data_IF_771160217731
#
_entry.id   IF_771160217731
#
_cell.length_a   1.000
_cell.length_b   1.000
_cell.length_c   1.000
_cell.angle_alpha   90.00
_cell.angle_beta   90.00
_cell.angle_gamma   90.00
#
_symmetry.space_group_name_H-M   'P 1'
#
loop_
_entity.id
_entity.type
_entity.pdbx_description
1 polymer ?
#
# COMPACT_ATOMS: atom_id res chain seq x y z
N UNK A 1 23.44 21.46 -20.75
CA UNK A 1 21.83 21.97 -20.79
C UNK A 1 21.58 23.34 -20.09
N UNK A 2 21.34 24.79 -20.80
CA UNK A 2 21.77 25.71 -20.31
C UNK A 2 20.01 26.81 -19.53
N UNK A 3 20.18 26.48 -18.68
CA UNK A 3 18.73 27.37 -17.88
C UNK A 3 18.35 28.39 -18.82
N UNK A 4 17.18 28.73 -19.16
CA UNK A 4 16.57 29.58 -19.91
C UNK A 4 15.01 29.18 -19.62
N UNK A 5 14.81 29.11 -18.54
CA UNK A 5 13.64 28.85 -18.06
C UNK A 5 12.76 29.98 -17.43
N UNK A 6 12.04 30.73 -17.85
CA UNK A 6 12.00 32.18 -17.46
C UNK A 6 10.42 32.33 -16.10
N UNK A 7 9.92 30.78 -16.16
CA UNK A 7 9.59 30.82 -14.62
C UNK A 7 10.17 30.56 -13.75
N UNK A 8 11.07 29.88 -13.58
CA UNK A 8 12.07 29.34 -13.10
C UNK A 8 13.01 31.01 -11.98
N UNK A 9 13.35 31.81 -12.82
CA UNK A 9 13.69 32.95 -12.49
C UNK A 9 12.68 33.57 -11.60
N UNK A 10 11.38 33.97 -12.09
CA UNK A 10 10.57 34.54 -11.15
C UNK A 10 10.13 34.10 -10.06
N UNK A 11 10.80 32.62 -10.09
CA UNK A 11 10.71 31.88 -8.38
C UNK A 11 11.76 32.63 -7.36
N UNK A 12 13.02 32.55 -8.29
CA UNK A 12 14.03 32.91 -7.36
C UNK A 12 13.90 34.59 -7.24
N UNK A 13 13.42 35.20 -7.57
CA UNK A 13 13.17 36.69 -7.31
C UNK A 13 12.38 37.19 -6.47
N UNK A 14 11.66 36.61 -5.96
CA UNK A 14 10.90 36.87 -5.04
C UNK A 14 11.74 37.13 -3.42
N UNK A 15 11.16 38.52 -3.06
CA UNK A 15 12.28 38.57 -1.58
C UNK A 15 12.19 37.60 -0.64
N UNK A 16 13.05 36.87 0.35
CA UNK A 16 12.98 36.07 1.14
C UNK A 16 11.48 36.35 2.24
N UNK A 17 10.78 36.24 1.87
CA UNK A 17 9.64 36.08 3.03
C UNK A 17 9.81 34.46 3.73
N UNK A 18 9.34 33.98 4.71
CA UNK A 18 8.77 32.89 4.81
C UNK A 18 7.72 32.47 4.60
N UNK A 19 8.22 31.31 3.98
CA UNK A 19 6.77 30.56 3.14
C UNK A 19 5.55 30.46 3.93
N UNK A 20 4.01 30.87 3.84
CA UNK A 20 3.01 30.85 4.36
C UNK A 20 3.15 29.47 4.21
N UNK A 21 1.86 28.59 4.85
CA UNK A 21 0.80 27.84 4.79
C UNK A 21 0.20 27.45 3.63
N UNK A 22 -0.55 28.25 3.17
CA UNK A 22 -0.84 28.91 1.97
C UNK A 22 -0.37 28.28 0.71
N UNK A 23 1.04 29.14 0.93
CA UNK A 23 2.49 29.46 -0.44
C UNK A 23 2.25 27.55 -0.36
N UNK A 24 2.57 27.17 0.88
CA UNK A 24 2.66 25.48 0.57
C UNK A 24 2.36 24.93 -0.05
N UNK A 25 0.32 24.59 0.31
CA UNK A 25 0.03 24.42 -0.21
C UNK A 25 -0.92 24.55 -1.15
N UNK A 26 -0.64 25.50 -2.05
CA UNK A 26 -0.62 25.99 -3.35
C UNK A 26 0.14 25.12 -3.88
N UNK A 27 1.54 25.31 -4.09
CA UNK A 27 2.36 24.92 -4.78
C UNK A 27 2.49 23.52 -4.61
N UNK A 28 2.15 22.95 -3.73
CA UNK A 28 1.20 21.46 -3.60
C UNK A 28 0.54 20.98 -4.89
N UNK A 29 -0.64 21.69 -4.62
CA UNK A 29 -1.84 21.42 -5.30
C UNK A 29 -1.47 21.92 -7.04
N UNK A 30 -0.75 23.05 -7.32
CA UNK A 30 0.04 23.44 -8.71
C UNK A 30 0.96 21.79 -9.26
N UNK A 31 1.64 21.60 -8.54
CA UNK A 31 2.57 20.21 -8.50
C UNK A 31 1.04 19.10 -9.24
N UNK A 32 0.65 18.53 -8.24
CA UNK A 32 -0.19 17.54 -8.67
C UNK A 32 -1.38 17.92 -9.83
N UNK A 33 -1.74 19.23 -9.88
CA UNK A 33 -2.39 19.11 -11.22
C UNK A 33 -1.91 19.18 -12.52
N UNK A 34 -0.30 19.91 -12.72
CA UNK A 34 0.37 19.48 -13.74
C UNK A 34 0.52 18.21 -14.22
N UNK A 35 0.86 17.40 -12.94
CA UNK A 35 1.07 15.91 -13.26
C UNK A 35 -0.01 15.36 -13.39
N UNK A 36 -1.10 15.21 -13.43
CA UNK A 36 -2.45 14.88 -13.75
C UNK A 36 -2.55 15.27 -15.65
N UNK A 37 -2.58 16.32 -15.76
CA UNK A 37 -2.46 17.04 -17.01
C UNK A 37 -1.80 16.47 -18.04
N UNK A 38 -0.60 15.73 -17.63
CA UNK A 38 0.59 14.80 -18.28
C UNK A 38 -0.01 13.77 -18.55
N UNK A 39 -0.44 13.27 -17.81
CA UNK A 39 -1.15 11.48 -18.52
C UNK A 39 -2.18 11.44 -19.07
N UNK A 40 -2.87 12.45 -19.17
CA UNK A 40 -4.32 12.24 -20.46
C UNK A 40 -4.06 12.02 -21.80
N UNK A 41 -2.29 12.62 -21.87
CA UNK A 41 -2.45 12.51 -23.53
C UNK A 41 -1.73 10.90 -24.12
N UNK A 42 -3.17 10.67 -23.89
CA UNK A 42 -2.09 8.81 -25.34
C UNK A 42 -1.25 9.45 -26.50
N UNK A 43 -0.70 8.38 -26.54
CA UNK A 43 0.14 8.74 -27.88
C UNK A 43 -0.41 9.26 -28.99
N UNK A 44 -0.18 10.42 -29.18
CA UNK A 44 -0.66 10.99 -30.89
C UNK A 44 0.46 9.83 -32.11
N UNK A 45 -0.67 9.05 -32.73
CA UNK A 45 0.00 7.96 -33.87
C UNK A 45 -0.07 9.80 -34.90
N UNK A 46 0.81 10.36 -35.19
CA UNK A 46 1.00 10.83 -36.51
C UNK A 46 0.41 9.74 -37.86
N UNK A 47 -0.89 9.71 -38.18
CA UNK A 47 -1.14 9.26 -39.23
C UNK A 47 -0.06 10.40 -40.50
N UNK A 48 0.53 9.47 -41.55
CA UNK A 48 0.76 9.90 -42.78
C UNK A 48 0.25 9.27 -44.01
N UNK A 49 -0.91 9.93 -44.50
CA UNK A 49 -1.53 8.91 -45.85
C UNK A 49 -0.10 8.76 -46.96
N UNK A 50 -0.42 8.16 -47.61
CA UNK A 50 -0.45 7.57 -49.01
C UNK A 50 -1.07 6.22 -49.22
N UNK A 51 -1.95 6.34 -50.69
CA UNK A 51 -3.00 5.25 -51.13
C UNK A 51 -2.58 4.22 -52.10
N UNK A 52 -2.98 3.49 -52.49
CA UNK A 52 -3.12 1.88 -53.08
C UNK A 52 -2.56 1.24 -53.91
N UNK A 53 -2.28 0.20 -53.96
CA UNK A 53 -2.44 -1.02 -55.09
C UNK A 53 -0.94 -2.33 -54.31
N UNK A 54 -2.19 -3.70 -54.71
CA UNK A 54 -3.00 -4.17 -55.20
C UNK A 54 -3.19 -5.57 -55.52
N UNK A 55 -3.82 -6.20 -54.55
CA UNK A 55 -4.07 -7.71 -55.13
C UNK A 55 -3.11 -9.19 -54.78
N UNK A 56 -3.60 -10.27 -54.11
CA UNK A 56 -3.42 -11.03 -54.31
C UNK A 56 -2.84 -11.95 -53.09
N UNK A 57 -3.61 -13.05 -52.93
CA UNK A 57 -3.44 -14.03 -51.54
C UNK A 57 -2.08 -14.57 -51.17
N UNK A 58 -2.03 -15.24 -50.20
CA UNK A 58 -1.43 -16.42 -49.86
C UNK A 58 -1.94 -16.72 -48.31
N UNK A 59 -2.51 -18.03 -47.56
CA UNK A 59 -2.87 -18.46 -46.69
C UNK A 59 -1.47 -19.79 -46.46
N UNK A 60 -0.89 -19.17 -45.49
CA UNK A 60 0.39 -19.94 -45.03
C UNK A 60 0.80 -19.37 -43.58
N UNK A 61 1.00 -19.99 -42.46
CA UNK A 61 1.28 -19.92 -41.36
C UNK A 61 2.89 -19.82 -40.90
N UNK A 62 3.59 -18.33 -40.69
CA UNK A 62 4.65 -18.73 -39.69
C UNK A 62 4.25 -18.17 -38.49
N UNK A 63 4.52 -18.94 -37.11
CA UNK A 63 4.82 -18.75 -35.69
C UNK A 63 6.46 -18.80 -35.94
N UNK A 64 5.64 -18.05 -34.39
CA UNK A 64 8.00 -18.13 -34.05
C UNK A 64 8.52 -16.47 -34.07
N UNK A 65 8.29 -16.07 -33.16
CA UNK A 65 9.66 -15.18 -32.20
C UNK A 65 9.42 -14.96 -30.60
N UNK A 66 9.06 -16.05 -29.73
CA UNK A 66 9.25 -16.38 -29.10
C UNK A 66 10.53 -17.53 -29.03
N UNK A 67 11.84 -17.26 -28.45
CA UNK A 67 13.15 -17.93 -27.94
C UNK A 67 12.66 -18.42 -26.80
N UNK A 68 12.92 -19.31 -26.42
CA UNK A 68 13.03 -20.27 -25.12
C UNK A 68 14.50 -19.99 -25.33
N UNK A 69 14.88 -20.13 -23.94
CA UNK A 69 16.19 -20.78 -22.95
C UNK A 69 15.08 -22.05 -22.09
N UNK A 70 15.03 -22.85 -22.66
CA UNK A 70 15.01 -24.14 -22.14
C UNK A 70 16.38 -24.88 -22.08
N UNK A 71 17.32 -24.72 -20.49
CA UNK A 71 18.10 -25.29 -20.09
C UNK A 71 17.16 -26.61 -19.64
N UNK A 72 17.28 -28.00 -19.40
CA UNK A 72 16.98 -28.99 -18.81
C UNK A 72 17.93 -29.00 -17.92
N UNK A 73 16.74 -28.83 -17.04
CA UNK A 73 16.95 -29.49 -15.21
C UNK A 73 15.47 -28.24 -14.66
N UNK A 74 15.07 -29.10 -13.88
CA UNK A 74 13.66 -28.78 -13.30
C UNK A 74 13.91 -27.68 -11.91
N UNK A 75 13.83 -26.72 -12.73
CA UNK A 75 14.10 -25.51 -11.54
C UNK A 75 12.06 -24.76 -11.76
N UNK A 76 11.70 -24.93 -10.40
CA UNK A 76 10.45 -24.38 -9.82
C UNK A 76 10.71 -23.37 -10.51
N UNK A 77 9.41 -22.92 -10.78
CA UNK A 77 9.55 -21.04 -11.44
C UNK A 77 8.96 -20.50 -9.75
N UNK A 78 10.15 -20.34 -9.32
CA UNK A 78 10.48 -19.31 -8.13
C UNK A 78 9.61 -18.29 -8.62
N UNK A 79 9.04 -17.54 -7.58
CA UNK A 79 9.06 -16.47 -7.25
C UNK A 79 10.26 -16.02 -7.25
N UNK A 80 11.26 -15.41 -8.23
CA UNK A 80 12.14 -14.88 -8.08
C UNK A 80 12.15 -13.22 -7.63
N UNK A 81 12.58 -12.81 -6.31
CA UNK A 81 12.24 -11.66 -5.98
C UNK A 81 12.32 -10.57 -7.15
N UNK A 82 11.12 -9.65 -7.36
CA UNK A 82 11.13 -8.73 -8.60
C UNK A 82 12.44 -8.20 -8.41
N UNK A 83 12.84 -8.23 -9.75
CA UNK A 83 14.22 -6.97 -10.02
C UNK A 83 13.63 -5.82 -9.93
N UNK A 84 13.05 -5.23 -8.41
CA UNK A 84 12.55 -4.12 -7.68
C UNK A 84 14.54 -3.01 -8.26
N UNK A 85 13.90 -2.56 -9.34
CA UNK A 85 14.91 -1.40 -9.15
C UNK A 85 14.03 -0.06 -8.41
N UNK A 86 15.02 0.02 -7.23
CA UNK A 86 15.22 1.00 -6.35
C UNK A 86 13.67 1.43 -5.72
N UNK A 87 13.52 1.12 -4.33
CA UNK A 87 12.70 1.90 -3.29
C UNK A 87 13.41 2.79 -3.41
N UNK A 88 12.75 4.42 -3.67
CA UNK A 88 13.34 5.64 -3.62
C UNK A 88 13.00 5.74 -2.04
N UNK A 89 13.56 5.31 -0.35
CA UNK A 89 12.45 5.77 0.36
C UNK A 89 11.71 7.18 0.46
N UNK A 90 11.01 7.52 1.63
CA UNK A 90 10.43 8.67 1.85
C UNK A 90 11.35 9.76 2.50
N UNK A 91 11.34 11.18 2.13
CA UNK A 91 12.30 12.43 1.98
C UNK A 91 11.68 12.43 4.08
N UNK A 92 11.12 11.66 4.19
CA UNK A 92 10.65 12.22 6.14
C UNK A 92 11.85 11.08 6.66
N UNK A 93 12.95 12.31 7.05
CA UNK A 93 13.92 11.44 8.56
C UNK A 93 12.89 10.43 9.29
N UNK A 94 14.26 9.45 9.45
CA UNK A 94 13.58 8.46 10.67
C UNK A 94 13.14 9.62 11.81
N UNK A 95 12.31 9.23 12.87
CA UNK A 95 12.65 9.99 13.90
C UNK A 95 13.96 10.16 14.83
N UNK A 96 14.30 11.77 14.17
CA UNK A 96 15.96 10.98 14.44
C UNK A 96 16.14 11.33 16.26
N UNK A 97 17.27 10.82 16.56
CA UNK A 97 18.15 11.66 17.95
C UNK A 97 18.06 13.12 17.97
N UNK A 98 17.86 13.78 16.94
CA UNK A 98 16.98 14.60 17.11
C UNK A 98 16.23 15.59 16.45
N UNK A 99 14.74 15.72 17.36
CA UNK A 99 14.08 16.13 16.76
C UNK A 99 12.32 15.26 17.00
N UNK A 100 12.04 15.64 18.33
CA UNK A 100 10.34 14.67 18.05
C UNK A 100 10.53 13.15 19.05
N UNK A 101 11.19 12.78 20.14
CA UNK A 101 10.64 13.44 21.92
C UNK A 101 9.01 12.91 21.57
N UNK A 102 8.58 12.13 22.29
CA UNK A 102 7.30 11.50 22.57
C UNK A 102 5.83 12.65 22.73
N UNK A 103 6.12 13.75 22.36
CA UNK A 103 4.85 14.74 22.25
C UNK A 103 5.09 15.16 20.55
N UNK A 104 5.30 14.39 19.87
CA UNK A 104 4.13 14.64 18.54
C UNK A 104 2.77 14.59 18.97
N UNK A 105 2.06 15.06 19.60
CA UNK A 105 0.91 15.40 20.18
C UNK A 105 -0.24 15.52 19.32
N UNK A 106 0.10 15.99 18.25
CA UNK A 106 -0.18 16.57 16.56
C UNK A 106 0.36 15.59 15.74
N UNK A 107 -0.86 15.42 14.72
CA UNK A 107 -0.85 15.32 13.18
C UNK A 107 0.50 16.46 12.65
N UNK A 108 0.98 16.58 11.64
CA UNK A 108 1.53 17.57 10.81
C UNK A 108 0.73 18.52 9.85
N UNK A 109 0.41 19.36 9.49
CA UNK A 109 -0.43 20.18 8.41
C UNK A 109 -0.51 19.24 6.98
N UNK A 110 0.88 18.88 7.28
CA UNK A 110 1.26 18.28 5.45
C UNK A 110 0.27 16.60 5.50
N UNK A 111 0.07 15.77 7.02
CA UNK A 111 -0.44 14.86 6.83
C UNK A 111 -1.89 15.31 6.31
N UNK A 112 -2.82 16.02 7.33
CA UNK A 112 -3.99 16.70 7.00
C UNK A 112 -4.47 16.84 5.86
N UNK A 113 -3.55 17.45 5.04
CA UNK A 113 -3.50 17.86 4.00
C UNK A 113 -3.75 16.85 2.88
N UNK A 114 -2.85 15.53 3.13
CA UNK A 114 -2.84 14.79 2.48
C UNK A 114 -3.91 13.76 2.66
N UNK A 115 -4.66 13.14 3.88
CA UNK A 115 -5.72 12.75 3.86
C UNK A 115 -6.71 13.61 3.10
N UNK A 116 -6.90 14.74 3.27
CA UNK A 116 -7.88 15.76 2.88
C UNK A 116 -8.03 15.29 1.21
N UNK A 117 -7.02 15.22 0.83
CA UNK A 117 -6.48 15.27 -0.80
C UNK A 117 -7.36 13.45 -0.59
N UNK A 118 -6.90 12.73 -0.09
CA UNK A 118 -7.12 11.11 -0.69
C UNK A 118 -8.67 10.94 -0.21
N UNK A 119 -9.34 11.64 0.23
CA UNK A 119 -10.44 11.53 1.02
C UNK A 119 -11.35 11.74 -0.44
N UNK A 120 -10.96 13.27 -0.45
CA UNK A 120 -11.33 13.69 -1.98
C UNK A 120 -11.44 12.98 -2.87
N UNK A 121 -10.08 12.10 -3.36
CA UNK A 121 -10.05 11.15 -4.47
C UNK A 121 -11.32 9.56 -4.16
N UNK A 122 -11.00 9.56 -2.93
CA UNK A 122 -11.64 8.55 -2.31
C UNK A 122 -13.10 8.34 -2.88
N UNK A 123 -13.95 9.87 -2.72
CA UNK A 123 -15.02 9.85 -3.51
C UNK A 123 -15.49 10.07 -4.58
N UNK A 124 -14.27 9.66 -5.67
CA UNK A 124 -14.47 10.01 -7.47
C UNK A 124 -14.58 8.28 -7.48
N UNK A 125 -13.83 7.42 -6.83
CA UNK A 125 -13.47 6.21 -6.38
C UNK A 125 -14.86 5.36 -7.17
N UNK A 126 -14.93 4.17 -8.07
CA UNK A 126 -16.05 3.71 -8.36
C UNK A 126 -15.67 2.66 -7.38
N UNK A 127 -17.00 1.87 -6.86
CA UNK A 127 -17.21 1.06 -5.69
C UNK A 127 -17.27 0.20 -7.07
N UNK A 128 -16.34 -1.59 -6.10
CA UNK A 128 -16.44 -2.64 -6.83
C UNK A 128 -17.61 -3.60 -6.35
N UNK A 129 -18.60 -4.03 -6.91
CA UNK A 129 -19.67 -5.15 -6.80
C UNK A 129 -19.23 -6.25 -6.30
N UNK A 130 -19.56 -7.10 -5.61
CA UNK A 130 -19.18 -8.48 -4.60
C UNK A 130 -20.56 -9.37 -5.37
N UNK A 131 -20.24 -9.96 -5.96
CA UNK A 131 -21.29 -11.53 -6.77
C UNK A 131 -21.50 -12.70 -5.88
N UNK A 132 -22.49 -13.06 -5.27
CA UNK A 132 -22.66 -14.32 -4.69
C UNK A 132 -20.94 -15.25 -4.50
N UNK A 133 -20.53 -15.88 -3.18
CA UNK A 133 -19.95 -16.43 -3.76
C UNK A 133 -18.39 -16.28 -4.61
N UNK A 134 -17.85 -15.10 -4.77
CA UNK A 134 -16.84 -14.33 -4.90
C UNK A 134 -15.70 -14.17 -3.71
N UNK A 135 -14.77 -14.70 -3.80
CA UNK A 135 -13.53 -14.49 -3.49
C UNK A 135 -12.83 -13.27 -3.59
N UNK A 136 -11.76 -12.73 -2.78
CA UNK A 136 -10.51 -11.39 -2.82
C UNK A 136 -9.72 -12.14 -3.09
N UNK A 137 -8.99 -12.46 -4.21
CA UNK A 137 -7.95 -12.59 -4.13
C UNK A 137 -6.70 -11.60 -4.14
N UNK A 138 -5.65 -11.67 -3.07
CA UNK A 138 -4.69 -10.61 -2.68
C UNK A 138 -2.90 -11.08 -3.07
N UNK A 139 -2.60 -10.59 -4.44
CA UNK A 139 -1.32 -10.80 -4.16
C UNK A 139 -0.25 -9.53 -3.56
N UNK A 140 0.78 -10.30 -2.37
CA UNK A 140 1.63 -9.03 -1.60
C UNK A 140 2.70 -9.46 -2.25
N UNK A 141 3.13 -8.65 -2.41
CA UNK A 141 5.17 -8.90 -2.89
C UNK A 141 5.93 -7.84 -2.18
N UNK A 142 6.82 -8.41 -1.44
CA UNK A 142 7.37 -7.90 0.08
C UNK A 142 8.60 -7.99 0.92
N UNK A 143 9.00 -7.67 1.75
CA UNK A 143 10.15 -8.02 1.92
C UNK A 143 10.00 -7.51 3.87
N UNK A 144 10.80 -8.53 4.41
CA UNK A 144 10.55 -8.41 6.09
C UNK A 144 11.97 -9.27 6.59
N UNK A 145 12.39 -8.76 7.58
CA UNK A 145 13.33 -9.26 8.77
C UNK A 145 12.90 -10.41 9.01
N UNK A 146 13.69 -11.51 8.95
CA UNK A 146 13.91 -13.10 9.41
C UNK A 146 14.86 -12.73 10.44
N UNK A 147 14.53 -12.90 11.73
CA UNK A 147 15.53 -13.14 12.57
C UNK A 147 15.68 -14.71 13.22
N UNK A 148 16.86 -15.49 13.10
CA UNK A 148 17.13 -16.55 13.55
C UNK A 148 18.18 -17.07 14.14
N UNK A 149 16.90 -17.83 15.62
CA UNK A 149 17.91 -17.43 16.92
C UNK A 149 17.31 -16.32 17.60
N UNK A 150 18.53 -16.01 18.92
CA UNK A 150 18.49 -15.38 19.62
C UNK A 150 19.27 -14.11 19.31
N UNK A 151 19.81 -13.57 18.37
CA UNK A 151 21.22 -12.87 17.39
C UNK A 151 19.86 -11.31 17.49
N UNK A 152 20.74 -10.59 18.06
CA UNK A 152 20.83 -9.13 17.48
C UNK A 152 20.62 -8.68 16.09
N UNK A 153 19.97 -9.40 15.33
CA UNK A 153 20.75 -9.42 13.84
C UNK A 153 19.37 -10.24 13.00
N UNK A 154 18.62 -9.35 12.16
CA UNK A 154 18.04 -9.71 11.16
C UNK A 154 18.06 -9.51 10.06
N UNK A 155 17.85 -10.74 8.99
CA UNK A 155 18.21 -10.73 8.17
C UNK A 155 16.50 -10.43 7.32
N UNK A 156 16.99 -9.14 5.87
CA UNK A 156 15.70 -8.85 5.12
C UNK A 156 15.51 -9.48 4.39
N UNK A 157 14.54 -10.20 4.17
CA UNK A 157 14.55 -11.86 2.88
C UNK A 157 13.01 -11.15 2.32
N UNK A 158 13.21 -11.81 1.03
CA UNK A 158 11.87 -11.75 0.65
C UNK A 158 10.51 -12.62 0.83
N UNK A 159 9.51 -12.38 1.10
CA UNK A 159 8.40 -12.79 1.39
C UNK A 159 6.66 -12.52 0.39
N UNK A 160 7.19 -12.62 -0.36
CA UNK A 160 6.19 -13.01 -1.58
C UNK A 160 4.78 -13.96 -1.15
N UNK A 161 3.65 -13.19 -1.09
CA UNK A 161 2.48 -14.31 -1.02
C UNK A 161 1.70 -14.01 -1.74
N UNK A 162 0.39 -14.98 -1.99
CA UNK A 162 -0.77 -14.74 -2.56
C UNK A 162 -2.15 -15.56 -0.99
N UNK A 163 -3.15 -14.91 -1.47
CA UNK A 163 -4.19 -15.24 -0.56
C UNK A 163 -5.42 -14.97 -1.02
N UNK A 164 -6.00 -16.09 -1.06
CA UNK A 164 -7.54 -15.91 -1.34
C UNK A 164 -8.48 -15.81 0.08
N UNK A 165 -9.04 -14.79 0.15
CA UNK A 165 -10.38 -14.33 1.48
C UNK A 165 -11.62 -14.73 1.10
N UNK A 166 -12.10 -15.54 1.74
CA UNK A 166 -13.82 -15.05 1.54
C UNK A 166 -14.00 -13.65 2.58
N UNK A 167 -15.27 -13.19 1.54
CA UNK A 167 -15.41 -11.56 2.17
C UNK A 167 -16.09 -11.61 3.05
N UNK A 168 -16.93 -12.99 3.61
CA UNK A 168 -17.66 -12.54 5.03
C UNK A 168 -16.59 -13.38 6.50
N UNK A 169 -15.78 -12.07 6.87
CA UNK A 169 -14.95 -12.25 8.10
C UNK A 169 -13.58 -12.10 7.60
N UNK A 170 -13.22 -12.03 6.49
CA UNK A 170 -11.98 -12.04 5.65
C UNK A 170 -10.84 -13.28 6.20
N UNK A 171 -12.06 -14.40 5.79
CA UNK A 171 -11.00 -15.47 6.13
C UNK A 171 -10.66 -15.77 5.23
N UNK A 172 -9.00 -16.30 5.50
CA UNK A 172 -8.47 -16.97 4.50
C UNK A 172 -8.47 -18.57 4.19
N UNK A 173 -9.15 -18.74 2.87
CA UNK A 173 -9.49 -20.21 2.38
C UNK A 173 -8.01 -20.58 1.43
N UNK A 174 -7.52 -19.79 1.18
CA UNK A 174 -5.81 -20.24 0.95
C UNK A 174 -4.85 -19.32 0.83
N UNK A 175 -3.66 -19.98 1.03
CA UNK A 175 -2.57 -18.80 1.53
C UNK A 175 -1.11 -19.57 0.30
N UNK A 176 -0.60 -18.91 -0.21
CA UNK A 176 0.22 -19.31 -0.62
C UNK A 176 1.57 -18.38 -0.85
N UNK A 177 2.54 -19.18 -0.79
CA UNK A 177 4.31 -19.04 -0.65
C UNK A 177 5.11 -19.69 -1.70
N UNK A 178 4.85 -18.52 -3.02
CA UNK A 178 5.56 -19.87 -3.67
C UNK A 178 4.20 -20.50 -4.59
N UNK A 179 4.69 -22.07 -4.72
CA UNK A 179 4.09 -22.88 -5.17
C UNK A 179 3.45 -23.73 -3.97
N UNK A 180 4.37 -23.34 -2.22
CA UNK A 180 3.82 -23.96 -1.35
C UNK A 180 2.56 -23.47 -0.71
N UNK A 181 1.58 -24.33 -0.42
CA UNK A 181 0.49 -23.80 0.45
C UNK A 181 0.88 -23.55 1.86
N UNK A 182 0.47 -22.61 2.78
CA UNK A 182 0.50 -22.50 3.79
C UNK A 182 -0.16 -23.09 4.94
N UNK A 183 -1.53 -23.42 4.38
CA UNK A 183 -2.53 -23.96 5.08
C UNK A 183 -2.29 -25.45 5.13
N UNK A 184 -1.74 -26.21 4.09
CA UNK A 184 -1.79 -27.52 4.08
C UNK A 184 -0.63 -27.95 4.48
N UNK A 185 0.63 -27.86 4.73
CA UNK A 185 2.02 -28.11 4.50
C UNK A 185 2.46 -28.18 5.97
N UNK A 186 3.36 -29.25 6.66
CA UNK A 186 3.98 -29.72 7.58
C UNK A 186 4.15 -28.76 8.56
N UNK A 187 4.49 -27.64 8.39
CA UNK A 187 4.63 -26.08 9.03
C UNK A 187 3.74 -25.36 9.34
N UNK A 188 2.56 -25.82 8.27
CA UNK A 188 1.22 -24.91 8.44
C UNK A 188 0.62 -24.97 10.04
N UNK A 189 1.14 -23.31 10.55
CA UNK A 189 -0.15 -22.91 11.72
C UNK A 189 -1.58 -23.23 11.67
N UNK A 190 -2.63 -24.07 11.44
CA UNK A 190 -3.41 -23.98 11.54
C UNK A 190 -4.54 -22.81 11.90
N UNK A 191 -4.87 -21.67 11.50
CA UNK A 191 -5.86 -21.43 11.76
C UNK A 191 -6.76 -21.92 11.10
N UNK A 192 -7.34 -22.98 10.76
CA UNK A 192 -8.45 -23.80 10.39
C UNK A 192 -9.67 -22.93 9.85
N UNK A 193 -10.25 -22.53 8.71
CA UNK A 193 -11.26 -22.07 8.25
C UNK A 193 -12.13 -22.01 10.00
N UNK A 194 -12.41 -23.36 10.45
CA UNK A 194 -13.61 -23.36 11.75
C UNK A 194 -12.81 -22.46 13.05
N UNK A 195 -11.70 -22.26 12.56
CA UNK A 195 -10.73 -21.44 13.69
C UNK A 195 -11.79 -20.06 13.61
N UNK A 196 -11.20 -19.35 12.28
CA UNK A 196 -11.35 -18.17 12.04
C UNK A 196 -13.19 -17.78 11.69
N UNK A 197 -13.93 -18.72 11.70
CA UNK A 197 -15.27 -18.31 11.63
C UNK A 197 -15.82 -18.81 12.97
N UNK A 198 -15.40 -19.40 13.75
CA UNK A 198 -15.27 -19.36 15.50
C UNK A 198 -15.04 -18.28 16.26
N UNK A 199 -14.23 -17.97 15.59
CA UNK A 199 -13.79 -16.13 16.02
C UNK A 199 -15.14 -15.15 16.00
N UNK A 200 -15.32 -15.13 14.62
CA UNK A 200 -16.19 -14.33 14.15
C UNK A 200 -17.73 -14.47 14.66
N UNK A 201 -17.99 -15.98 14.45
CA UNK A 201 -19.19 -16.33 15.87
C UNK A 201 -19.21 -15.74 16.99
N UNK A 202 -18.27 -15.97 17.31
CA UNK A 202 -17.72 -15.69 19.56
C UNK A 202 -17.68 -13.77 19.59
N UNK A 203 -17.03 -13.10 18.83
CA UNK A 203 -16.80 -11.93 18.96
C UNK A 203 -17.52 -10.53 18.06
N UNK A 204 -18.39 -11.11 16.53
CA UNK A 204 -18.75 -10.75 16.35
C UNK A 204 -17.97 -10.14 14.67
N UNK A 205 -18.27 -9.29 13.78
CA UNK A 205 -17.94 -8.68 13.05
C UNK A 205 -16.95 -7.40 13.30
N UNK A 206 -15.47 -7.15 13.46
CA UNK A 206 -14.88 -6.29 13.83
C UNK A 206 -13.80 -5.78 12.99
N UNK A 207 -13.05 -5.07 13.48
CA UNK A 207 -12.46 -4.26 12.37
C UNK A 207 -11.00 -5.26 11.62
N UNK A 208 -10.80 -6.33 12.73
CA UNK A 208 -10.07 -7.55 12.42
C UNK A 208 -10.57 -8.75 11.20
N UNK A 209 -12.12 -8.28 11.48
CA UNK A 209 -12.41 -9.62 10.70
C UNK A 209 -13.83 -8.97 10.08
N UNK A 210 -13.83 -7.95 9.51
CA UNK A 210 -15.04 -7.08 8.83
C UNK A 210 -15.94 -7.96 7.36
N UNK A 211 -17.21 -7.79 7.75
CA UNK A 211 -18.44 -8.08 6.99
C UNK A 211 -18.58 -7.04 5.66
N UNK A 212 -19.49 -7.46 4.65
CA UNK A 212 -19.78 -6.16 3.60
C UNK A 212 -21.09 -5.29 4.70
N UNK A 213 -21.89 -6.84 5.45
CA UNK A 213 -22.69 -6.36 6.62
C UNK A 213 -22.41 -5.06 7.64
N UNK A 214 -21.28 -5.43 8.13
CA UNK A 214 -20.32 -4.38 9.38
C UNK A 214 -19.98 -3.08 9.00
N UNK A 215 -19.46 -3.55 7.12
CA UNK A 215 -18.99 -2.21 6.83
C UNK A 215 -19.87 -1.14 6.17
N UNK A 216 -21.02 -1.98 6.35
CA UNK A 216 -22.11 -0.78 5.36
C UNK A 216 -22.82 -0.11 6.98
N UNK A 217 -22.30 -0.57 8.04
CA UNK A 217 -23.12 0.15 9.09
C UNK A 217 -22.28 1.02 9.82
N UNK A 218 -20.63 1.16 9.13
CA UNK A 218 -19.95 1.94 9.59
C UNK A 218 -20.45 3.69 9.64
N UNK A 219 -20.27 4.39 10.83
CA UNK A 219 -20.34 6.16 10.12
C UNK A 219 -20.01 6.96 9.49
N UNK A 220 -20.00 6.09 8.10
CA UNK A 220 -18.80 7.13 7.38
C UNK A 220 -19.05 8.43 7.23
N UNK A 221 -20.43 8.99 7.47
CA UNK A 221 -20.54 10.31 7.57
C UNK A 221 -20.56 11.48 8.81
N UNK A 222 -19.87 10.69 9.75
CA UNK A 222 -19.60 11.10 11.31
C UNK A 222 -17.79 10.91 11.41
N UNK A 223 -16.97 11.12 11.00
CA UNK A 223 -15.57 10.74 10.69
C UNK A 223 -15.45 11.01 12.25
N UNK A 224 -15.58 11.66 14.02
CA UNK A 224 -15.32 11.35 14.96
C UNK A 224 -15.87 10.26 15.53
N UNK A 225 -17.28 9.79 15.49
CA UNK A 225 -17.77 8.73 15.47
C UNK A 225 -17.61 7.46 15.11
N UNK A 226 -16.88 7.35 13.68
CA UNK A 226 -16.13 6.64 12.98
C UNK A 226 -14.88 6.04 13.83
N UNK A 227 -14.14 7.18 13.87
CA UNK A 227 -12.69 7.05 14.55
C UNK A 227 -12.99 6.54 16.14
N UNK A 228 -13.37 7.01 16.64
CA UNK A 228 -13.88 6.11 17.99
C UNK A 228 -14.34 4.71 18.67
N UNK A 229 -15.54 4.40 17.03
CA UNK A 229 -15.90 3.01 16.97
C UNK A 229 -14.60 2.04 16.39
N UNK A 230 -13.84 2.38 15.65
CA UNK A 230 -12.68 1.92 15.08
C UNK A 230 -11.69 1.49 16.10
N UNK A 231 -11.35 2.95 17.49
CA UNK A 231 -10.70 2.56 18.63
C UNK A 231 -11.04 1.28 19.35
N UNK A 232 -12.30 0.96 19.43
CA UNK A 232 -12.89 0.67 20.50
C UNK A 232 -12.58 -1.06 19.99
N UNK A 233 -12.27 -0.80 19.01
CA UNK A 233 -11.96 -2.60 18.06
C UNK A 233 -10.63 -3.01 18.11
N UNK A 234 -9.67 -2.20 18.63
CA UNK A 234 -8.38 -2.86 19.05
C UNK A 234 -8.31 -2.59 20.53
N UNK A 235 -7.15 -3.88 21.02
CA UNK A 235 -6.91 -4.32 22.53
C UNK A 235 -6.24 -3.12 23.35
N UNK A 236 -6.25 -3.17 24.48
CA UNK A 236 -5.43 -1.86 25.45
C UNK A 236 -3.94 -2.49 25.54
N UNK A 237 -2.75 -1.91 25.19
CA UNK A 237 -1.53 -2.61 24.92
C UNK A 237 -0.40 -1.28 26.13
N UNK A 238 0.35 -2.15 26.94
CA UNK A 238 1.52 -0.96 27.35
C UNK A 238 2.26 -0.21 26.91
N UNK A 239 2.25 -0.36 25.74
CA UNK A 239 3.94 -0.32 24.74
C UNK A 239 3.06 0.69 23.37
N UNK A 240 2.10 0.60 23.12
CA UNK A 240 1.74 1.35 22.25
C UNK A 240 0.19 2.23 22.43
N UNK A 241 0.08 3.64 22.16
CA UNK A 241 -0.91 4.29 21.97
C UNK A 241 -1.84 3.47 21.45
N UNK A 242 -3.30 3.77 21.73
CA UNK A 242 -4.13 3.54 20.56
C UNK A 242 -4.08 3.43 19.23
N UNK A 243 -3.67 4.81 18.64
CA UNK A 243 -3.57 4.88 17.54
C UNK A 243 -2.76 4.24 16.83
N UNK A 244 -1.78 3.55 17.86
CA UNK A 244 -0.86 3.32 17.19
C UNK A 244 -1.31 1.96 16.33
N UNK A 245 -1.83 0.88 17.68
CA UNK A 245 -2.73 -0.01 17.61
C UNK A 245 -3.43 -0.26 16.50
N UNK A 246 -4.59 0.68 16.26
CA UNK A 246 -5.31 1.39 15.08
C UNK A 246 -4.78 1.28 13.96
N UNK A 247 -3.50 2.22 13.73
CA UNK A 247 -2.59 1.98 12.57
C UNK A 247 -2.32 1.13 11.97
N UNK A 248 -1.43 0.25 12.79
CA UNK A 248 -1.07 -1.30 12.48
C UNK A 248 -2.58 -2.46 12.26
N UNK A 249 -3.70 -1.85 12.78
CA UNK A 249 -4.15 -2.95 12.20
C UNK A 249 -5.35 -2.38 11.20
N UNK A 250 -5.59 -1.10 10.65
CA UNK A 250 -5.48 -0.76 9.31
C UNK A 250 -5.12 -1.18 8.30
N UNK A 251 -3.41 -1.45 8.71
CA UNK A 251 -2.64 -1.74 7.64
C UNK A 251 -3.29 -3.22 7.04
N UNK A 252 -3.74 -4.10 8.08
CA UNK A 252 -3.37 -5.09 7.95
C UNK A 252 -5.34 -5.33 7.40
N UNK A 253 -6.53 -4.43 7.99
CA UNK A 253 -7.80 -4.40 7.46
C UNK A 253 -7.69 -3.88 5.70
N UNK A 254 -6.85 -2.96 5.40
CA UNK A 254 -6.65 -2.54 3.91
C UNK A 254 -6.40 -3.81 3.16
N UNK A 255 -5.04 -4.41 3.68
CA UNK A 255 -4.45 -5.67 2.57
C UNK A 255 -5.77 -6.41 2.37
N UNK A 256 -6.27 -7.19 3.50
CA UNK A 256 -7.33 -8.26 3.00
C UNK A 256 -9.31 -7.28 2.13
N UNK A 257 -8.68 -6.04 2.63
CA UNK A 257 -10.47 -5.52 2.79
C UNK A 257 -10.85 -4.15 2.15
N UNK A 258 -9.73 -4.06 1.33
CA UNK A 258 -10.04 -2.36 0.49
C UNK A 258 -10.35 -2.36 -0.37
N UNK A 259 -10.43 -3.52 -1.14
CA UNK A 259 -11.42 -3.78 -1.99
C UNK A 259 -12.96 -3.65 -2.17
N UNK A 260 -13.65 -3.92 -0.89
CA UNK A 260 -14.71 -4.10 -0.30
C UNK A 260 -15.16 -2.19 0.03
N UNK A 261 -14.42 -1.49 0.13
CA UNK A 261 -14.96 -0.40 0.66
C UNK A 261 -15.46 0.47 -0.36
N UNK A 262 -16.75 0.77 -0.18
CA UNK A 262 -16.92 2.25 -0.57
C UNK A 262 -16.29 3.38 -0.85
N UNK A 263 -16.76 4.11 -1.89
CA UNK A 263 -15.70 5.38 -2.20
C UNK A 263 -16.16 6.13 -1.15
N UNK A 264 -17.34 6.52 -0.47
CA UNK A 264 -17.69 7.07 0.98
C UNK A 264 -17.25 6.37 2.43
N UNK A 265 -17.29 5.23 2.32
CA UNK A 265 -16.68 4.97 3.17
C UNK A 265 -15.00 5.00 3.67
N UNK A 266 -14.94 4.30 2.13
CA UNK A 266 -13.04 5.15 2.18
C UNK A 266 -12.55 6.28 2.61
N UNK A 267 -13.63 7.40 2.10
CA UNK A 267 -13.80 9.10 2.39
C UNK A 267 -13.61 9.29 3.59
N UNK A 268 -14.54 8.49 4.20
CA UNK A 268 -15.09 8.49 5.51
C UNK A 268 -14.16 8.25 6.64
N UNK A 269 -13.35 7.13 6.15
CA UNK A 269 -12.30 6.73 7.19
C UNK A 269 -10.64 7.75 7.26
N UNK A 270 -10.37 8.10 5.94
CA UNK A 270 -9.41 9.23 5.81
C UNK A 270 -9.55 10.58 6.54
N UNK A 271 -10.79 11.11 6.72
CA UNK A 271 -11.42 11.75 7.13
C UNK A 271 -11.39 11.58 8.81
N UNK A 272 -11.68 10.57 9.18
CA UNK A 272 -11.61 10.08 10.59
C UNK A 272 -10.02 9.80 10.73
N UNK A 273 -9.43 9.45 10.35
CA UNK A 273 -7.83 9.55 10.69
C UNK A 273 -6.80 10.80 11.21
N UNK A 274 -8.10 12.27 10.61
CA UNK A 274 -7.79 13.53 10.94
C UNK A 274 -7.74 13.40 12.47
N UNK A 275 -8.44 12.94 13.54
CA UNK A 275 -8.28 13.05 14.64
C UNK A 275 -7.23 11.81 15.33
N UNK A 276 -6.33 11.27 14.74
CA UNK A 276 -5.50 10.84 15.25
C UNK A 276 -4.18 11.72 15.62
N UNK A 277 -3.14 11.49 16.90
CA UNK A 277 -2.18 12.22 16.71
C UNK A 277 -0.71 10.80 15.97
N UNK A 278 0.17 12.18 16.12
CA UNK A 278 1.23 11.88 15.37
C UNK A 278 1.88 11.11 14.02
N UNK A 279 0.27 11.93 13.32
CA UNK A 279 0.45 11.46 11.85
C UNK A 279 1.56 12.31 10.80
N UNK A 280 2.42 11.54 10.16
CA UNK A 280 3.04 12.51 8.80
C UNK A 280 3.05 12.09 7.54
N UNK A 281 3.12 12.64 6.89
CA UNK A 281 3.26 12.31 5.49
C UNK A 281 4.29 12.85 4.29
N UNK A 282 4.60 11.83 3.54
CA UNK A 282 5.58 12.02 2.59
C UNK A 282 5.17 11.04 1.24
N UNK A 283 5.84 10.80 -0.01
CA UNK A 283 5.82 10.44 -1.09
C UNK A 283 7.25 9.40 -1.06
N UNK A 284 6.42 8.06 -1.50
CA UNK A 284 7.28 7.09 -2.25
C UNK A 284 7.15 6.75 -3.42
N UNK A 285 8.32 6.28 -3.93
CA UNK A 285 8.69 5.76 -5.19
C UNK A 285 8.59 4.14 -5.04
N UNK A 286 7.33 3.33 -5.65
CA UNK A 286 7.91 1.84 -5.50
C UNK A 286 7.55 1.96 -7.33
N UNK A 287 8.56 1.24 -8.07
CA UNK A 287 8.78 0.48 -9.00
C UNK A 287 8.14 1.60 -10.19
N UNK A 288 8.29 2.86 -9.76
CA UNK A 288 7.96 3.78 -10.69
C UNK A 288 6.75 4.43 -10.52
N UNK A 289 6.15 4.03 -9.63
CA UNK A 289 4.84 4.61 -9.22
C UNK A 289 5.30 5.62 -7.63
N UNK A 290 4.53 6.77 -7.91
CA UNK A 290 4.72 7.42 -6.94
C UNK A 290 3.42 7.36 -5.64
N UNK A 291 3.44 7.36 -4.95
CA UNK A 291 2.33 7.14 -3.57
C UNK A 291 2.36 7.94 -2.50
N UNK A 292 1.04 8.35 -2.39
CA UNK A 292 1.47 9.09 -0.90
C UNK A 292 1.64 8.11 0.83
N UNK A 293 2.73 8.08 1.13
CA UNK A 293 3.15 7.24 2.56
C UNK A 293 2.77 8.33 3.39
N UNK A 294 1.41 7.57 4.31
CA UNK A 294 1.03 8.33 6.11
C UNK A 294 1.95 7.39 7.05
N UNK A 295 2.30 8.04 8.06
CA UNK A 295 3.48 7.72 9.16
C UNK A 295 2.35 7.50 10.06
N UNK A 296 2.11 6.49 11.14
CA UNK A 296 1.92 6.25 12.56
C UNK A 296 3.37 6.50 13.18
N UNK A 297 3.98 7.22 14.01
CA UNK A 297 5.13 7.29 14.70
C UNK A 297 4.54 7.08 16.44
N UNK A 298 4.86 6.14 17.06
CA UNK A 298 4.86 5.81 18.31
C UNK A 298 6.14 5.21 19.01
N UNK A 299 6.82 5.65 20.04
CA UNK A 299 7.99 6.08 20.30
C UNK A 299 9.20 5.49 19.54
N UNK A 300 9.74 4.15 19.34
CA UNK A 300 10.90 3.66 18.40
C UNK A 300 10.36 3.08 17.30
N UNK A 301 8.89 2.78 16.91
CA UNK A 301 8.40 1.84 16.12
C UNK A 301 7.56 3.46 14.75
N UNK A 302 7.68 3.26 13.70
CA UNK A 302 6.77 3.84 12.94
C UNK A 302 6.10 2.66 12.00
N UNK A 303 4.95 2.69 11.65
CA UNK A 303 4.07 2.01 10.77
C UNK A 303 3.53 3.19 9.66
N UNK A 304 3.80 2.66 8.41
CA UNK A 304 2.97 3.89 7.09
C UNK A 304 2.68 2.43 6.49
N UNK A 305 1.16 3.18 5.80
CA UNK A 305 0.38 2.96 5.05
C UNK A 305 0.63 3.96 3.69
N UNK A 306 0.59 3.44 2.54
CA UNK A 306 0.77 3.60 0.97
C UNK A 306 -0.29 4.23 0.47
N UNK A 307 -0.81 4.89 0.09
CA UNK A 307 -1.75 5.20 -0.40
C UNK A 307 -1.79 5.59 -2.65
N UNK A 308 -2.37 4.67 -3.04
CA UNK A 308 -2.33 5.07 -4.36
C UNK A 308 -3.09 6.75 -5.06
N UNK A 309 -2.50 7.93 -4.85
CA UNK A 309 -3.06 9.11 -5.40
C UNK A 309 -4.37 9.18 -5.90
N UNK A 310 -4.44 8.61 -6.95
CA UNK A 310 -5.00 8.79 -7.75
C UNK A 310 -7.10 7.62 -7.92
N UNK A 311 -6.51 7.00 -6.82
CA UNK A 311 -7.54 6.02 -6.41
C UNK A 311 -7.98 6.20 -4.77
N UNK A 312 -6.86 6.61 -4.16
CA UNK A 312 -6.96 6.32 -2.89
C UNK A 312 -7.24 4.77 -1.84
N UNK A 313 -7.29 4.45 -2.81
CA UNK A 313 -6.76 2.88 -2.08
C UNK A 313 -5.36 2.54 -1.65
N UNK A 314 -5.02 2.16 -0.29
CA UNK A 314 -4.16 1.62 0.00
C UNK A 314 -3.63 0.14 -0.77
N UNK A 315 -2.32 -0.19 -0.89
CA UNK A 315 -1.82 -0.50 -1.76
C UNK A 315 -0.08 -0.88 -1.20
N UNK A 316 0.12 -0.62 0.28
CA UNK A 316 1.03 -0.78 0.95
C UNK A 316 1.49 -0.51 1.94
N UNK A 317 2.40 -1.58 3.08
CA UNK A 317 2.78 -0.93 4.10
C UNK A 317 4.42 -0.90 4.24
N UNK A 318 4.86 -0.53 5.70
CA UNK A 318 6.17 -0.50 5.70
C UNK A 318 5.90 -0.38 7.46
N UNK A 319 7.19 -1.30 7.67
CA UNK A 319 7.09 -1.06 9.62
C UNK A 319 8.76 -0.63 9.71
N UNK A 320 8.52 0.18 10.41
CA UNK A 320 10.32 0.64 10.13
C UNK A 320 10.67 0.29 12.05
N UNK A 321 11.49 0.87 12.55
CA UNK A 321 12.20 -0.09 13.87
C UNK A 321 13.36 1.12 14.21
N UNK A 322 13.00 1.87 14.97
CA UNK A 322 14.51 3.18 15.18
C UNK A 322 15.53 2.65 16.05
N UNK A 323 14.94 1.70 16.97
CA UNK A 323 15.86 1.11 18.08
C UNK A 323 17.30 0.53 17.55
N UNK A 324 18.07 0.59 18.83
CA UNK A 324 19.19 -0.01 18.43
C UNK A 324 19.29 -1.26 18.41
N UNK A 325 18.64 -1.82 19.35
CA UNK A 325 18.56 -3.16 19.37
C UNK A 325 18.36 -4.30 18.79
N UNK A 326 18.18 -4.15 17.47
CA UNK A 326 18.06 -5.01 16.21
C UNK A 326 19.13 -4.27 15.17
N UNK A 327 20.01 -5.06 14.60
CA UNK A 327 20.68 -4.53 13.64
C UNK A 327 20.27 -5.27 11.98
N UNK A 328 19.68 -4.49 11.03
CA UNK A 328 18.97 -5.15 9.99
C UNK A 328 19.99 -5.56 9.13
N UNK A 329 20.20 -6.73 8.20
CA UNK A 329 21.18 -6.89 7.29
C UNK A 329 19.71 -6.69 5.91
N UNK A 330 20.62 -5.57 5.15
CA UNK A 330 19.74 -5.50 3.92
C UNK A 330 19.98 -7.28 3.04
N UNK A 331 18.77 -7.31 2.24
CA UNK A 331 19.40 -8.24 1.32
C UNK A 331 20.24 -7.57 0.39
N UNK A 332 20.95 -9.32 -0.18
CA UNK A 332 22.21 -9.18 -1.24
C UNK A 332 21.69 -8.77 -2.15
N UNK A 333 20.45 -8.54 -2.58
CA UNK A 333 19.70 -8.06 -3.85
C UNK A 333 18.13 -7.82 -3.91
N UNK A 334 17.79 -6.35 -4.20
CA UNK A 334 16.50 -6.29 -4.19
C UNK A 334 16.28 -4.62 -3.30
N UNK A 335 15.42 -3.99 -2.79
CA UNK A 335 15.25 -2.61 -2.72
C UNK A 335 15.90 -2.32 -1.60
N UNK A 336 16.50 -1.40 -1.59
CA UNK A 336 17.47 -0.16 -0.70
C UNK A 336 16.65 0.58 -0.05
N UNK A 337 16.19 0.11 1.50
CA UNK A 337 15.61 0.97 1.89
C UNK A 337 16.27 2.18 2.78
N UNK A 338 15.58 3.70 2.82
CA UNK A 338 16.60 4.40 3.44
C UNK A 338 15.13 5.20 4.31
N UNK A 339 14.99 5.13 5.76
CA UNK A 339 15.64 4.35 6.75
C UNK A 339 15.74 2.78 6.10
N UNK A 340 16.29 1.97 6.80
CA UNK A 340 16.49 0.48 6.59
C UNK A 340 14.97 0.19 7.29
N UNK A 341 13.74 -0.86 6.54
CA UNK A 341 12.56 -0.97 6.73
C UNK A 341 12.46 -2.28 7.29
N UNK A 342 12.01 -2.77 8.41
CA UNK A 342 11.66 -4.21 9.10
C UNK A 342 10.76 -4.83 8.59
N UNK A 343 10.13 -4.21 7.59
CA UNK A 343 8.71 -5.17 6.90
C UNK A 343 8.40 -3.92 5.94
N UNK A 344 7.98 -4.31 4.28
CA UNK A 344 7.74 -3.96 3.45
C UNK A 344 6.66 -4.76 2.33
N UNK A 345 5.86 -4.02 1.88
CA UNK A 345 4.80 -4.68 1.35
C UNK A 345 4.06 -4.13 0.06
N UNK A 346 3.59 -4.49 -0.92
CA UNK A 346 2.87 -3.59 -1.27
C UNK A 346 1.75 -4.83 -1.87
N UNK A 347 0.58 -4.50 -2.26
CA UNK A 347 -0.27 -5.80 -2.74
C UNK A 347 -1.41 -5.14 -3.84
N UNK A 348 -1.82 -6.21 -4.38
CA UNK A 348 -2.97 -5.86 -5.63
C UNK A 348 -4.07 -6.96 -5.19
N UNK A 349 -5.45 -6.23 -5.43
CA UNK A 349 -6.89 -7.15 -5.00
C UNK A 349 -7.44 -6.85 -6.26
N UNK A 350 -7.87 -8.35 -6.43
CA UNK A 350 -8.95 -8.88 -7.06
C UNK A 350 -10.10 -9.67 -6.73
N UNK A 351 -11.14 -9.40 -7.64
CA UNK A 351 -12.25 -10.52 -7.04
C UNK A 351 -12.07 -12.01 -8.55
N UNK A 352 -12.35 -13.38 -7.69
CA UNK A 352 -12.14 -14.08 -8.34
C UNK A 352 -13.34 -15.00 -7.92
N UNK A 353 -13.72 -15.89 -9.16
CA UNK A 353 -15.08 -16.61 -8.60
C UNK A 353 -14.12 -18.08 -8.00
N UNK A 354 -13.33 -18.73 -7.83
CA UNK A 354 -12.27 -19.62 -7.39
C UNK A 354 -11.32 -19.51 -6.78
N UNK A 355 -10.78 -20.57 -5.72
CA UNK A 355 -9.20 -20.67 -5.49
C UNK A 355 -8.37 -20.71 -6.27
N UNK A 356 -8.51 -21.32 -7.53
CA UNK A 356 -7.65 -21.88 -8.82
C UNK A 356 -7.98 -20.37 -9.73
N UNK A 357 -8.41 -19.37 -9.96
CA UNK A 357 -8.13 -18.26 -10.50
C UNK A 357 -6.69 -17.32 -9.76
N UNK A 358 -6.12 -16.85 -10.62
CA UNK A 358 -4.65 -16.28 -10.28
C UNK A 358 -4.77 -15.09 -10.89
#
# INVERSE_FOLDING_TARGET
MTHTDPELRAVLDLPAAEPTDASVSRTWHLLNRRHTAGRGRAPRRLSRLLIPVGAAAVVAAVTVGAILLNGLGGGNAQFGAPRTAEVLASHQPLPAERGTNPALSRSTPEALAALDELARTATTASAVTLGPGQLIHVRADGWASSQRGNEATAQIEYQGRERWVDPQGMIIVRLLSGEEDLLQGPKAEPTPDAVQRGDLEQFGPNLRRPTPEWLAQLPAGDPAALLARLRDDVDDNEKWTADHQLWDAMGEFYLNADLLLSPELRAGLLRAFRGMDGLTAGEVVVDGWRLIAIRQTDDRAGIEILFDPLTASAVGRRTMYAGSEITLIPPDGGPRFDPLVGYHVTWTQHLVNSVDER
#
